data_IF_780541104007
#
_entry.id   IF_780541104007
#
_cell.length_a   1.000
_cell.length_b   1.000
_cell.length_c   1.000
_cell.angle_alpha   90.00
_cell.angle_beta   90.00
_cell.angle_gamma   90.00
#
_symmetry.space_group_name_H-M   'P 1'
#
loop_
_entity.id
_entity.type
_entity.pdbx_description
1 polymer ?
#
# COMPACT_ATOMS: atom_id res chain seq x y z
N UNK A 1 -4.57 15.23 0.31
CA UNK A 1 -4.03 14.17 -0.04
C UNK A 1 -5.26 13.43 0.01
N UNK A 2 -5.77 12.09 -1.38
CA UNK A 2 -6.76 11.00 -1.67
C UNK A 2 -6.10 9.50 -1.57
N UNK A 3 -6.51 8.59 -1.22
CA UNK A 3 -6.19 7.53 -1.08
C UNK A 3 -7.54 6.58 -1.14
N UNK A 4 -7.80 5.66 -2.69
CA UNK A 4 -9.06 5.57 -3.45
C UNK A 4 -8.62 4.02 -3.49
N UNK A 5 -9.47 3.28 -3.12
CA UNK A 5 -9.44 1.74 -3.32
C UNK A 5 -10.99 0.61 -2.96
N UNK A 6 -10.89 -0.67 -3.53
CA UNK A 6 -12.05 -1.08 -3.70
C UNK A 6 -11.60 -2.36 -2.45
N UNK A 7 -12.45 -2.70 -1.49
CA UNK A 7 -12.21 -3.29 -0.43
C UNK A 7 -12.63 -5.12 -0.45
N UNK A 8 -11.80 -6.06 -0.66
CA UNK A 8 -11.55 -7.39 -0.75
C UNK A 8 -12.20 -8.16 0.41
N UNK A 9 -12.49 -8.78 0.05
CA UNK A 9 -12.89 -10.06 1.52
C UNK A 9 -11.64 -10.58 1.76
N UNK A 10 -11.21 -10.86 3.09
CA UNK A 10 -10.02 -11.80 3.81
C UNK A 10 -11.07 -13.46 3.39
N UNK A 11 -10.09 -14.40 3.21
CA UNK A 11 -10.56 -15.87 3.04
C UNK A 11 -9.74 -16.75 3.77
N UNK A 12 -10.48 -17.46 4.10
CA UNK A 12 -9.97 -19.02 5.25
C UNK A 12 -8.49 -19.43 4.72
N UNK A 13 -8.94 -19.56 3.69
CA UNK A 13 -7.36 -19.84 2.83
C UNK A 13 -6.37 -19.12 3.42
N UNK A 14 -6.11 -17.82 3.52
CA UNK A 14 -4.97 -17.14 3.35
C UNK A 14 -5.23 -17.31 5.09
N UNK A 15 -5.09 -18.27 6.19
CA UNK A 15 -4.84 -18.71 7.34
C UNK A 15 -3.85 -19.40 7.31
N UNK A 16 -3.54 -20.64 6.41
CA UNK A 16 -2.55 -21.60 5.90
C UNK A 16 -1.30 -20.41 6.22
N UNK A 17 -0.36 -20.69 6.63
CA UNK A 17 0.47 -19.75 6.13
C UNK A 17 1.62 -20.07 5.40
N UNK A 18 1.88 -21.35 4.80
CA UNK A 18 1.96 -21.65 3.70
C UNK A 18 1.63 -21.57 2.80
N UNK A 19 0.40 -21.71 2.73
CA UNK A 19 -0.63 -20.99 0.85
C UNK A 19 0.03 -19.13 1.36
N UNK A 20 -0.43 -18.70 2.20
CA UNK A 20 -0.05 -17.56 2.28
C UNK A 20 1.46 -16.72 2.27
N UNK A 21 2.21 -17.31 2.53
CA UNK A 21 3.89 -17.50 2.33
C UNK A 21 4.05 -17.29 0.45
N UNK A 22 3.70 -18.74 0.31
CA UNK A 22 3.84 -18.83 -1.25
C UNK A 22 2.98 -18.30 -2.13
N UNK A 23 2.01 -17.64 -1.70
CA UNK A 23 1.03 -16.02 -2.64
C UNK A 23 1.82 -15.35 -2.97
N UNK A 24 2.54 -14.96 -1.32
CA UNK A 24 2.97 -13.18 -1.16
C UNK A 24 4.85 -13.00 -1.61
N UNK A 25 5.45 -14.15 -0.95
CA UNK A 25 6.73 -13.78 -1.30
C UNK A 25 7.20 -13.49 -2.28
N UNK A 26 8.13 -12.51 -2.75
CA UNK A 26 8.24 -11.92 -3.62
C UNK A 26 7.66 -11.50 -4.68
N UNK A 27 6.46 -11.16 -4.40
CA UNK A 27 5.69 -10.81 -4.95
C UNK A 27 4.88 -9.59 -5.23
N UNK A 28 4.37 -8.29 -6.00
CA UNK A 28 3.53 -7.45 -5.66
C UNK A 28 2.24 -7.66 -5.82
N UNK A 29 1.16 -7.15 -4.96
CA UNK A 29 -0.21 -7.33 -4.50
C UNK A 29 -0.88 -6.03 -4.96
N UNK A 30 -1.74 -6.00 -5.23
CA UNK A 30 -2.96 -4.97 -5.70
C UNK A 30 -3.01 -4.66 -4.29
N UNK A 31 -3.46 -3.64 -3.94
CA UNK A 31 -4.11 -2.72 -2.38
C UNK A 31 -5.58 -2.52 -2.75
N UNK A 32 -6.72 -3.17 -2.50
CA UNK A 32 -7.91 -3.02 -2.80
C UNK A 32 -8.36 -4.08 -3.90
N UNK A 33 -9.84 -3.96 -4.23
CA UNK A 33 -10.50 -4.85 -5.48
C UNK A 33 -11.08 -4.17 -6.62
N UNK A 34 -11.15 -4.49 -7.56
CA UNK A 34 -11.51 -3.78 -8.86
C UNK A 34 -10.60 -2.89 -9.72
N UNK A 35 -10.20 -1.62 -9.31
CA UNK A 35 -9.48 -0.66 -9.87
C UNK A 35 -8.27 -0.49 -8.66
N UNK A 36 -7.04 -0.06 -9.39
CA UNK A 36 -6.29 0.89 -8.79
C UNK A 36 -6.05 1.41 -7.75
N UNK A 37 -5.48 1.02 -6.64
CA UNK A 37 -5.20 1.53 -5.71
C UNK A 37 -4.40 2.87 -5.61
N UNK A 38 -4.94 3.67 -5.42
CA UNK A 38 -4.46 5.66 -5.59
C UNK A 38 -3.76 6.29 -4.86
N UNK A 39 -2.91 6.67 -4.99
CA UNK A 39 -2.34 8.10 -4.26
C UNK A 39 -2.69 9.41 -5.49
N UNK A 40 -3.11 10.47 -4.82
CA UNK A 40 -3.42 11.99 -5.86
C UNK A 40 -2.51 12.75 -3.98
N UNK A 41 -1.58 13.30 -4.54
CA UNK A 41 -0.91 14.58 -3.66
C UNK A 41 -0.81 15.82 -4.54
N UNK A 42 -1.26 16.60 -3.54
CA UNK A 42 -0.88 18.27 -4.59
C UNK A 42 0.48 18.92 -3.82
N UNK A 43 0.88 18.49 -2.85
CA UNK A 43 1.63 18.92 -2.06
C UNK A 43 2.73 17.52 -1.65
N UNK A 44 4.22 18.52 -1.52
CA UNK A 44 5.31 17.06 -2.10
C UNK A 44 5.39 16.30 -0.23
N UNK A 45 5.30 14.97 -0.50
CA UNK A 45 5.70 14.20 1.13
C UNK A 45 6.67 13.75 1.23
N UNK A 46 7.12 13.09 2.53
CA UNK A 46 7.69 12.22 2.58
C UNK A 46 7.28 11.42 3.41
N UNK A 47 7.13 9.93 2.56
CA UNK A 47 6.97 8.83 3.21
C UNK A 47 8.04 7.60 3.58
N UNK A 48 8.08 7.24 5.14
CA UNK A 48 9.11 6.43 5.75
C UNK A 48 10.15 7.18 5.33
N UNK A 49 10.64 8.43 5.21
CA UNK A 49 11.79 9.05 5.08
C UNK A 49 12.11 9.47 3.64
N UNK A 50 11.31 8.54 2.34
CA UNK A 50 11.84 9.19 1.24
C UNK A 50 10.74 10.94 0.81
N UNK A 51 11.39 10.76 0.22
CA UNK A 51 10.44 12.50 -0.73
C UNK A 51 9.66 11.78 -1.73
N UNK A 52 8.81 12.20 -1.36
CA UNK A 52 7.21 11.97 -2.84
C UNK A 52 7.27 13.12 -3.14
N UNK A 53 7.09 13.15 -4.48
CA UNK A 53 6.98 14.53 -5.16
C UNK A 53 5.41 14.43 -5.41
N UNK A 54 4.86 15.68 -6.13
CA UNK A 54 3.14 16.26 -6.28
C UNK A 54 2.99 15.36 -7.51
N UNK A 55 1.75 14.18 -7.41
CA UNK A 55 1.44 14.14 -8.36
C UNK A 55 0.43 12.59 -8.48
N UNK A 56 -0.06 11.88 -8.90
CA UNK A 56 -0.98 10.88 -8.97
C UNK A 56 0.03 9.61 -9.02
N UNK A 57 0.09 8.44 -8.14
CA UNK A 57 0.34 6.90 -8.11
C UNK A 57 -0.14 6.12 -7.62
N UNK A 58 -0.23 5.22 -8.44
CA UNK A 58 -0.82 3.49 -8.36
C UNK A 58 -0.06 2.99 -7.01
N UNK A 59 -0.69 2.64 -6.30
CA UNK A 59 -0.17 1.73 -5.08
C UNK A 59 -0.19 0.41 -5.34
N UNK A 60 0.40 -0.68 -4.78
CA UNK A 60 0.70 -1.68 -4.20
C UNK A 60 1.77 -2.20 -3.07
N UNK A 61 0.98 -3.56 -2.58
CA UNK A 61 2.27 -4.47 -1.34
C UNK A 61 3.50 -5.47 -1.80
N UNK A 62 4.77 -4.62 -1.72
CA UNK A 62 5.69 -5.67 -2.43
C UNK A 62 5.72 -6.54 -0.27
N UNK A 63 6.11 -7.66 -0.87
CA UNK A 63 6.82 -8.71 0.48
C UNK A 63 7.79 -9.28 -0.02
N UNK A 64 9.29 -8.80 0.70
CA UNK A 64 10.59 -9.87 0.20
C UNK A 64 10.29 -11.38 -0.39
N UNK A 65 11.41 -11.60 -0.49
CA UNK A 65 11.59 -12.98 -1.47
C UNK A 65 11.67 -13.68 0.42
N UNK A 66 12.00 -13.23 1.03
CA UNK A 66 12.27 -14.41 2.50
C UNK A 66 11.21 -14.25 2.95
N UNK A 67 10.20 -12.80 2.67
CA UNK A 67 9.21 -12.67 3.54
C UNK A 67 9.24 -11.83 4.95
N UNK A 68 9.99 -11.45 5.35
CA UNK A 68 10.38 -10.51 6.74
C UNK A 68 10.06 -9.34 6.12
N UNK A 69 10.01 -8.53 5.03
CA UNK A 69 10.01 -6.95 4.48
C UNK A 69 9.14 -6.71 3.79
N UNK A 70 7.92 -5.75 4.11
CA UNK A 70 7.03 -5.24 3.55
C UNK A 70 7.21 -3.79 2.42
N UNK A 71 6.90 -3.41 1.99
CA UNK A 71 7.33 -2.25 0.87
C UNK A 71 5.79 -1.79 0.36
N UNK A 72 5.45 -0.51 0.75
CA UNK A 72 4.68 0.07 -0.52
C UNK A 72 5.16 0.50 -1.51
N UNK A 73 4.97 0.02 -2.90
CA UNK A 73 5.28 0.01 -4.47
C UNK A 73 4.37 1.20 -5.11
N UNK A 74 5.42 2.10 -5.21
CA UNK A 74 4.32 3.21 -6.17
C UNK A 74 4.56 2.68 -7.56
N UNK A 75 3.77 2.87 -8.38
CA UNK A 75 3.93 2.89 -9.61
C UNK A 75 2.97 4.25 -10.66
N UNK A 76 3.55 4.81 -11.68
CA UNK A 76 3.52 5.76 -12.31
C UNK A 76 1.99 5.18 -13.02
N UNK A 77 0.99 5.91 -12.98
CA UNK A 77 -0.05 5.39 -13.66
C UNK A 77 -0.24 5.32 -15.23
N UNK A 78 1.10 6.38 -15.74
CA UNK A 78 1.13 7.26 -17.23
C UNK A 78 1.42 5.93 -17.98
N UNK A 79 2.65 4.79 -17.18
CA UNK A 79 3.41 3.68 -17.46
C UNK A 79 2.47 2.02 -17.87
N UNK A 80 1.64 2.35 -16.29
CA UNK A 80 0.41 1.33 -16.87
C UNK A 80 -0.73 1.71 -17.77
N UNK A 81 -0.99 2.72 -17.86
CA UNK A 81 -1.86 3.10 -18.86
C UNK A 81 -1.60 2.64 -20.99
N UNK A 82 -0.50 3.15 -21.01
CA UNK A 82 0.57 2.31 -22.13
C UNK A 82 0.99 1.14 -22.29
N UNK A 83 1.06 0.04 -20.99
CA UNK A 83 1.31 -1.14 -20.96
C UNK A 83 0.22 -1.80 -21.06
N UNK A 84 -1.19 -1.07 -21.14
CA UNK A 84 -2.57 -1.38 -20.65
C UNK A 84 -3.30 -2.43 -19.53
N UNK A 85 -2.40 -2.40 -18.59
CA UNK A 85 -2.29 -3.64 -17.57
C UNK A 85 -3.46 -3.26 -16.58
N UNK A 86 -4.57 -4.08 -16.48
CA UNK A 86 -5.45 -3.86 -15.43
C UNK A 86 -4.53 -4.24 -13.87
N UNK A 87 -5.45 -3.24 -12.77
CA UNK A 87 -5.23 -3.59 -11.58
C UNK A 87 -4.95 -5.39 -11.18
N UNK A 88 -5.88 -6.03 -11.85
CA UNK A 88 -5.65 -7.54 -11.52
C UNK A 88 -4.14 -8.22 -11.77
N UNK A 89 -3.83 -7.51 -13.07
CA UNK A 89 -2.44 -7.91 -13.42
C UNK A 89 -0.99 -7.35 -12.94
N UNK A 90 -0.94 -6.28 -11.86
CA UNK A 90 -0.16 -5.55 -10.91
C UNK A 90 1.14 -6.94 -11.07
N UNK A 91 0.88 -7.79 -10.87
CA UNK A 91 2.40 -8.51 -10.98
C UNK A 91 3.08 -8.47 -12.44
N UNK A 92 2.55 -8.07 -13.38
CA UNK A 92 3.23 -7.47 -14.59
C UNK A 92 3.94 -6.34 -14.60
N UNK A 93 3.12 -5.24 -13.75
CA UNK A 93 3.29 -3.74 -13.74
C UNK A 93 5.01 -4.12 -13.23
N UNK A 94 5.62 -2.44 -14.14
CA UNK A 94 6.77 -1.60 -13.40
C UNK A 94 6.40 -1.15 -11.92
N UNK A 95 7.44 -1.59 -11.01
CA UNK A 95 7.39 -0.51 -10.17
C UNK A 95 8.59 0.54 -10.06
N UNK A 96 8.01 1.98 -10.11
CA UNK A 96 9.07 2.56 -9.95
C UNK A 96 9.85 2.98 -8.92
N UNK A 97 9.40 2.97 -7.67
CA UNK A 97 10.39 2.80 -5.94
C UNK A 97 9.37 2.38 -5.12
N UNK A 98 10.05 1.95 -4.67
CA UNK A 98 9.49 1.21 -3.06
C UNK A 98 9.90 2.01 -1.88
N UNK A 99 9.23 2.06 -0.83
CA UNK A 99 8.95 2.74 0.58
C UNK A 99 8.66 1.83 1.54
N UNK A 100 9.73 1.26 2.77
CA UNK A 100 9.56 0.07 3.75
C UNK A 100 8.09 0.56 3.95
N UNK A 101 7.50 -0.83 4.77
CA UNK A 101 6.66 -0.39 5.62
C UNK A 101 6.52 -1.34 7.30
N UNK A 102 6.19 -0.93 8.03
CA UNK A 102 6.10 -1.28 9.88
C UNK A 102 5.39 -3.11 9.16
N UNK A 103 5.51 -3.67 9.74
CA UNK A 103 4.18 -4.83 10.00
C UNK A 103 3.95 -5.75 11.36
N UNK A 104 2.78 -5.71 11.71
CA UNK A 104 2.20 -6.15 12.64
C UNK A 104 1.31 -7.18 12.92
N UNK A 105 0.96 -7.85 13.69
CA UNK A 105 -0.40 -8.53 13.87
C UNK A 105 -1.47 -8.07 14.17
N UNK A 106 -2.52 -7.57 14.12
CA UNK A 106 -3.62 -7.20 15.26
C UNK A 106 -4.23 -8.49 15.89
N UNK A 107 -5.37 -8.15 16.82
CA UNK A 107 -5.44 -9.35 17.08
C UNK A 107 -6.97 -9.84 16.98
N UNK A 108 -7.89 -8.51 16.92
CA UNK A 108 -9.25 -8.63 15.60
C UNK A 108 -8.73 -9.16 14.18
N UNK A 109 -9.60 -9.85 13.81
CA UNK A 109 -9.39 -10.21 12.69
C UNK A 109 -10.30 -9.53 11.53
N UNK A 110 -9.97 -8.50 10.70
CA UNK A 110 -10.68 -7.55 9.76
C UNK A 110 -10.75 -8.20 8.47
N UNK A 111 -12.30 -8.38 8.42
CA UNK A 111 -13.26 -8.87 7.10
C UNK A 111 -12.33 -8.61 5.89
N UNK A 112 -12.99 -7.05 5.71
CA UNK A 112 -12.26 -6.25 4.28
C UNK A 112 -11.41 -5.45 4.78
N UNK A 113 -10.28 -5.73 3.43
CA UNK A 113 -9.16 -4.44 3.50
C UNK A 113 -9.51 -3.77 3.69
N UNK A 114 -8.75 -2.93 4.53
CA UNK A 114 -8.99 -1.31 5.10
C UNK A 114 -7.77 -0.54 4.98
N UNK A 115 -7.67 0.25 4.49
CA UNK A 115 -6.43 1.66 4.43
C UNK A 115 -7.11 3.00 5.16
N UNK A 116 -6.13 2.99 5.74
CA UNK A 116 -6.92 4.39 6.39
C UNK A 116 -5.28 5.34 6.72
N UNK A 117 -5.53 6.84 6.57
CA UNK A 117 -4.68 7.92 6.87
C UNK A 117 -5.50 8.40 8.09
N UNK A 118 -4.10 8.44 9.26
CA UNK A 118 -4.51 8.45 10.58
C UNK A 118 -4.12 9.68 10.99
N UNK A 119 -4.38 10.50 11.87
CA UNK A 119 -3.05 11.44 11.72
C UNK A 119 -3.83 12.34 13.29
N UNK A 120 -2.44 12.87 14.24
CA UNK A 120 -2.87 13.53 15.42
C UNK A 120 -3.76 14.83 14.85
N UNK A 121 -4.61 15.84 15.86
CA UNK A 121 -5.24 16.66 15.53
C UNK A 121 -4.36 17.76 15.97
N UNK A 122 -3.55 18.02 16.85
CA UNK A 122 -2.49 18.87 17.55
C UNK A 122 -1.54 18.74 15.85
N UNK A 123 -1.56 17.90 15.07
CA UNK A 123 -0.25 17.59 13.93
C UNK A 123 -0.94 17.24 13.06
N UNK A 124 -1.66 17.87 11.99
CA UNK A 124 -2.00 17.39 11.03
C UNK A 124 -0.70 16.66 9.59
N UNK A 125 0.01 17.13 9.85
CA UNK A 125 1.15 17.04 8.85
C UNK A 125 1.80 15.79 9.32
N UNK A 126 1.46 15.08 10.26
CA UNK A 126 1.65 14.12 10.71
C UNK A 126 0.79 13.04 10.38
N UNK A 127 1.31 12.36 9.36
CA UNK A 127 0.49 11.19 8.58
C UNK A 127 0.60 9.53 8.95
N UNK A 128 -0.16 8.98 9.51
CA UNK A 128 0.13 7.44 9.33
C UNK A 128 -0.67 6.36 8.23
N UNK A 129 -0.12 5.89 7.37
CA UNK A 129 -0.71 5.54 6.34
C UNK A 129 -0.79 3.97 7.13
N UNK A 130 -1.88 3.04 7.16
CA UNK A 130 -2.25 2.27 7.75
C UNK A 130 -3.38 1.26 6.42
N UNK A 131 -2.62 -0.15 6.53
CA UNK A 131 -3.31 -0.96 5.81
C UNK A 131 -3.95 -2.59 6.38
N UNK A 132 -5.08 -3.00 6.40
CA UNK A 132 -5.12 -3.92 7.68
C UNK A 132 -6.34 -4.66 6.86
N UNK A 133 -6.01 -6.22 6.97
CA UNK A 133 -6.52 -7.14 6.18
C UNK A 133 -6.33 -8.41 7.11
N UNK A 134 -7.05 -9.86 7.43
CA UNK A 134 -7.44 -10.47 8.36
C UNK A 134 -6.81 -9.74 9.41
N UNK A 135 -5.74 -10.26 10.04
CA UNK A 135 -4.50 -10.28 10.50
C UNK A 135 -3.24 -9.17 10.73
N UNK A 136 -3.20 -9.27 9.04
CA UNK A 136 -2.12 -7.86 8.62
C UNK A 136 -2.62 -7.22 9.05
N UNK A 137 -1.64 -5.99 9.62
CA UNK A 137 -1.66 -4.92 9.65
C UNK A 137 0.43 -4.41 9.07
N UNK A 138 0.20 -3.47 8.30
CA UNK A 138 0.91 -2.77 7.55
C UNK A 138 1.10 -1.27 7.60
N UNK A 139 2.31 -0.38 8.36
CA UNK A 139 2.11 1.01 8.42
C UNK A 139 3.23 1.74 7.61
N UNK A 140 3.32 2.94 7.36
CA UNK A 140 4.06 3.88 7.09
C UNK A 140 3.67 4.88 7.57
N UNK A 141 4.95 5.74 8.08
CA UNK A 141 4.62 7.59 8.40
C UNK A 141 4.39 8.25 7.24
N UNK A 142 4.07 9.31 6.86
CA UNK A 142 3.56 10.12 5.49
C UNK A 142 4.11 11.47 6.63
N UNK A 143 4.87 12.58 6.05
CA UNK A 143 4.77 13.93 6.63
C UNK A 143 4.57 14.51 5.91
N UNK A 144 3.77 15.53 5.15
CA UNK A 144 3.49 16.80 4.49
C UNK A 144 4.55 17.56 4.45
N UNK A 145 5.05 17.97 3.15
CA UNK A 145 6.22 19.06 3.13
C UNK A 145 5.59 20.17 2.66
N UNK A 146 6.32 21.82 3.42
CA UNK A 146 5.95 22.78 2.70
C UNK A 146 4.68 23.49 2.81
N UNK A 147 3.87 23.01 4.15
CA UNK A 147 2.93 24.28 4.52
C UNK A 147 3.71 25.31 5.30
N UNK A 148 3.96 25.92 5.09
CA UNK A 148 4.29 27.84 5.30
C UNK A 148 3.37 28.48 4.90
#
# INVERSE_FOLDING_TARGET
MVVNYGQPVWKAEYEDLGLFDKMTKGQVWRMGDNFWSFLDTHVPLKVSGRDIGVGSYYLGVHRSQDGNNWSLAFLDPGAIREARLDASEIGKATVDFMVPMSYSSTDENVESLTITLDYPKEDPTNITLRVVWGKLQLTAPIEVMGID
#
